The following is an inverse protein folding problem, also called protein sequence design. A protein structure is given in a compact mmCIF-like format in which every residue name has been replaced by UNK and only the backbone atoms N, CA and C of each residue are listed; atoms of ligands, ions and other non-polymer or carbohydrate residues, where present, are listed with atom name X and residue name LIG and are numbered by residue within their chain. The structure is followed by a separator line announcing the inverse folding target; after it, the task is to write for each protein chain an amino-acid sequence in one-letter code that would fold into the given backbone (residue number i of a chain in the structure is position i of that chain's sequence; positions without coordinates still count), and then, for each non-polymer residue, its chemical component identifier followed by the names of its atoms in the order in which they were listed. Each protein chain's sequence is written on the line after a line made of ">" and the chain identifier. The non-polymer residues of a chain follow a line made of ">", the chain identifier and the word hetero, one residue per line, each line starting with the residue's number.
data_IF_377636025547
#
_entry.id   IF_377636025547
#
_cell.length_a   1.000
_cell.length_b   1.000
_cell.length_c   1.000
_cell.angle_alpha   90.00
_cell.angle_beta   90.00
_cell.angle_gamma   90.00
#
_symmetry.space_group_name_H-M   'P 1'
#
loop_
_entity.id
_entity.type
_entity.pdbx_description
1 polymer ?
#
# COMPACT_ATOMS: atom_id res chain seq x y z
N UNK A 1 31.25 5.80 15.28
CA UNK A 1 29.83 4.99 15.27
C UNK A 1 29.23 5.28 14.05
N UNK A 2 29.38 4.30 12.99
CA UNK A 2 28.70 4.99 11.67
C UNK A 2 27.07 4.87 11.76
N UNK A 3 26.74 6.26 10.91
CA UNK A 3 25.24 6.42 11.03
C UNK A 3 24.54 6.21 10.19
N UNK A 4 25.25 5.30 9.64
CA UNK A 4 24.48 4.98 8.11
C UNK A 4 24.54 2.87 8.38
N UNK A 5 22.89 2.45 7.74
CA UNK A 5 22.58 1.21 7.89
C UNK A 5 21.35 0.68 8.29
N UNK A 6 20.58 1.41 9.49
CA UNK A 6 19.73 0.21 9.78
C UNK A 6 18.73 0.18 9.05
N UNK A 7 18.84 -1.32 7.80
CA UNK A 7 17.96 -1.56 7.33
C UNK A 7 16.04 -1.43 7.73
N UNK A 8 15.39 -0.58 7.55
CA UNK A 8 14.40 -0.56 8.03
C UNK A 8 13.73 -1.69 8.13
N UNK A 9 13.41 -2.28 9.10
CA UNK A 9 12.39 -3.60 9.16
C UNK A 9 11.13 -3.22 8.63
N UNK A 10 11.23 -4.29 7.43
CA UNK A 10 9.63 -4.53 6.74
C UNK A 10 8.77 -5.46 7.64
N UNK A 11 7.14 -4.75 8.32
CA UNK A 11 6.80 -5.44 8.95
C UNK A 11 5.26 -6.17 7.84
N UNK A 12 4.93 -7.45 8.10
CA UNK A 12 4.15 -7.81 7.30
C UNK A 12 2.12 -6.90 7.65
N UNK A 13 1.87 -7.02 6.84
CA UNK A 13 0.78 -6.19 6.47
C UNK A 13 -0.91 -6.62 6.14
N UNK A 14 -1.83 -6.82 6.84
CA UNK A 14 -2.99 -7.61 5.72
C UNK A 14 -3.57 -6.39 5.11
N UNK A 15 -3.46 -6.81 3.44
CA UNK A 15 -3.80 -6.05 2.32
C UNK A 15 -5.14 -7.06 1.65
N UNK A 16 -6.18 -6.29 0.86
CA UNK A 16 -7.34 -7.17 0.57
C UNK A 16 -7.56 -6.33 -1.04
N UNK A 17 -7.54 -6.46 -2.07
CA UNK A 17 -7.76 -7.94 -2.15
C UNK A 17 -6.16 -7.94 -2.44
N UNK A 18 -5.86 -9.45 -2.39
CA UNK A 18 -4.91 -9.90 -3.11
C UNK A 18 -4.19 -9.70 -4.17
N UNK A 19 -5.31 -9.65 -4.54
CA UNK A 19 -4.95 -9.64 -6.65
C UNK A 19 -6.03 -8.86 -7.28
N UNK A 20 -5.73 -7.73 -7.92
CA UNK A 20 -6.44 -6.86 -8.69
C UNK A 20 -6.63 -7.14 -9.98
N UNK A 21 -7.75 -7.40 -10.90
CA UNK A 21 -7.80 -7.55 -12.36
C UNK A 21 -8.40 -6.29 -12.99
N UNK A 22 -7.63 -5.60 -13.83
CA UNK A 22 -7.75 -4.24 -15.23
C UNK A 22 -8.40 -5.11 -16.05
N UNK A 23 -9.84 -5.59 -16.52
CA UNK A 23 -10.23 -5.76 -17.86
C UNK A 23 -9.87 -4.16 -18.76
N UNK A 24 -9.35 -4.43 -19.76
CA UNK A 24 -8.73 -2.87 -20.54
C UNK A 24 -10.43 -2.21 -21.28
N UNK A 25 -10.89 -3.24 -21.99
CA UNK A 25 -11.91 -2.83 -22.64
C UNK A 25 -13.41 -2.71 -21.55
N UNK A 26 -13.23 -2.86 -19.89
CA UNK A 26 -14.59 -2.47 -19.84
C UNK A 26 -14.01 -1.32 -18.81
N UNK A 27 -14.68 -0.33 -18.81
CA UNK A 27 -14.20 0.98 -17.79
C UNK A 27 -14.42 0.60 -16.66
N UNK A 28 -15.42 -0.07 -15.66
CA UNK A 28 -15.89 -0.35 -14.56
C UNK A 28 -15.13 -1.09 -13.84
N UNK A 29 -14.01 -1.17 -14.17
CA UNK A 29 -12.95 -2.52 -13.79
C UNK A 29 -11.78 -1.35 -14.10
N UNK A 30 -11.36 -0.58 -14.75
CA UNK A 30 -10.41 0.54 -14.42
C UNK A 30 -10.23 1.29 -12.75
N UNK A 31 -11.18 0.93 -12.03
CA UNK A 31 -11.21 1.45 -10.38
C UNK A 31 -11.23 0.31 -9.85
N UNK A 32 -9.93 0.11 -8.95
CA UNK A 32 -10.02 -1.01 -7.96
C UNK A 32 -9.67 -0.43 -6.98
N UNK A 33 -10.54 -0.60 -5.49
CA UNK A 33 -10.51 -0.56 -4.04
C UNK A 33 -8.91 -1.35 -3.52
N UNK A 34 -8.11 -1.01 -2.92
CA UNK A 34 -7.06 -1.51 -1.95
C UNK A 34 -6.91 -1.46 -0.77
N UNK A 35 -7.56 -2.05 -0.18
CA UNK A 35 -7.53 -1.78 1.40
C UNK A 35 -6.14 -2.24 2.28
N UNK A 36 -5.29 -1.91 3.14
CA UNK A 36 -4.40 -2.06 3.66
C UNK A 36 -4.76 -1.85 5.71
N UNK A 37 -4.73 -3.01 6.48
CA UNK A 37 -4.55 -3.24 7.85
C UNK A 37 -3.19 -3.37 8.54
N UNK A 38 -3.42 -2.15 9.51
CA UNK A 38 -1.96 -2.44 10.16
C UNK A 38 -2.52 -3.22 11.00
N UNK A 39 -1.96 -4.39 11.68
CA UNK A 39 -2.49 -5.28 13.14
C UNK A 39 -1.94 -4.95 14.25
N UNK A 40 -0.88 -3.83 14.25
CA UNK A 40 -0.10 -3.48 15.40
C UNK A 40 -0.73 -2.85 16.23
N UNK A 41 0.12 -2.23 17.30
CA UNK A 41 -0.47 -1.67 18.49
C UNK A 41 0.24 0.15 18.57
N UNK A 42 1.06 0.01 17.17
CA UNK A 42 1.79 1.10 16.79
C UNK A 42 1.49 1.40 15.76
N UNK A 43 1.92 3.19 15.40
CA UNK A 43 1.25 3.51 13.97
C UNK A 43 2.95 3.08 13.11
N UNK A 44 2.24 2.56 11.68
CA UNK A 44 3.11 2.29 10.68
C UNK A 44 3.24 3.74 9.12
N UNK A 45 4.78 3.16 8.91
CA UNK A 45 4.51 4.01 7.53
C UNK A 45 4.83 3.37 6.50
N UNK A 46 4.02 3.64 5.31
CA UNK A 46 4.34 2.34 4.10
C UNK A 46 4.53 3.30 3.00
N UNK A 47 4.86 2.65 1.89
CA UNK A 47 5.19 2.78 0.45
C UNK A 47 4.69 1.81 -0.44
N UNK A 48 3.76 2.49 -1.64
CA UNK A 48 3.70 1.56 -2.58
C UNK A 48 4.41 1.35 -3.62
N UNK A 49 5.07 0.36 -3.91
CA UNK A 49 6.19 0.18 -5.06
C UNK A 49 4.96 -0.24 -6.52
N UNK A 50 5.06 0.13 -7.65
CA UNK A 50 4.97 -0.45 -9.10
C UNK A 50 6.22 -0.37 -9.75
N UNK A 51 5.80 -1.54 -11.13
CA UNK A 51 6.67 -1.62 -11.76
C UNK A 51 6.07 -0.70 -13.21
N UNK A 52 5.03 -0.08 -13.48
CA UNK A 52 4.85 0.32 -14.39
C UNK A 52 3.88 1.87 -13.84
N UNK A 53 4.35 2.67 -13.05
CA UNK A 53 3.33 3.61 -12.27
C UNK A 53 2.55 4.61 -13.33
N UNK A 54 3.48 4.69 -14.62
CA UNK A 54 2.71 5.73 -15.91
C UNK A 54 1.10 4.83 -15.92
N UNK A 55 0.88 4.07 -15.33
CA UNK A 55 -0.20 3.02 -15.71
C UNK A 55 -1.37 3.18 -14.92
N UNK A 56 -0.79 3.34 -13.21
CA UNK A 56 -1.96 3.25 -12.51
C UNK A 56 -1.64 4.43 -11.40
N UNK A 57 -3.38 5.26 -11.60
CA UNK A 57 -3.45 6.62 -10.80
C UNK A 57 -3.46 6.51 -9.30
N UNK A 58 -2.77 6.70 -8.33
CA UNK A 58 -2.91 6.06 -6.85
C UNK A 58 -3.34 7.97 -6.30
N UNK A 59 -4.62 8.07 -5.50
CA UNK A 59 -4.54 9.46 -4.87
C UNK A 59 -3.11 9.89 -3.90
N UNK A 60 -2.76 8.23 -3.30
CA UNK A 60 -1.56 8.96 -2.33
C UNK A 60 -0.78 7.30 -2.27
N UNK A 61 0.67 7.40 -2.25
CA UNK A 61 1.97 6.07 -2.62
C UNK A 61 2.73 6.43 -1.23
N UNK A 62 2.25 7.11 -0.44
CA UNK A 62 2.78 7.02 1.17
C UNK A 62 2.10 7.77 2.12
N UNK A 63 2.57 7.24 3.19
CA UNK A 63 1.47 7.85 4.69
C UNK A 63 1.75 7.02 5.75
N UNK A 64 1.02 7.25 6.74
CA UNK A 64 1.29 6.49 8.18
C UNK A 64 -0.17 5.90 8.57
N UNK A 65 -0.05 4.48 8.53
CA UNK A 65 -1.64 4.12 9.07
C UNK A 65 -1.32 3.87 11.42
N UNK A 66 -2.11 4.33 11.67
CA UNK A 66 -2.44 4.32 12.93
C UNK A 66 -2.69 2.50 13.55
N UNK A 67 -2.14 2.65 14.69
CA UNK A 67 -2.06 1.18 15.02
C UNK A 67 -3.44 0.77 15.16
N UNK A 68 -4.33 -0.37 14.87
CA UNK A 68 -5.47 -0.97 14.73
C UNK A 68 -6.36 -0.38 13.63
N UNK A 69 -5.94 0.47 12.66
CA UNK A 69 -6.47 1.05 11.44
C UNK A 69 -6.30 0.58 10.10
N UNK A 70 -6.51 0.97 9.19
CA UNK A 70 -6.87 0.48 7.52
C UNK A 70 -6.90 2.01 7.25
N UNK A 71 -6.34 1.75 5.82
CA UNK A 71 -6.28 2.84 5.08
C UNK A 71 -7.00 2.39 3.50
N UNK A 72 -7.57 3.03 2.86
CA UNK A 72 -8.51 2.68 1.93
C UNK A 72 -7.66 3.75 0.50
N UNK A 73 -7.42 2.70 -0.93
CA UNK A 73 -6.44 3.28 -1.87
C UNK A 73 -6.94 2.91 -3.22
#
# INVERSE_FOLDING_TARGET
>A
MDIHNQKAQRLPVFVQPGEINFIVDKPDTQKSLLTIFNPYPFPIYFRVLCNAPSNYALGFTKGTIRAGCYIDM
#
